data_IF_256682204612
#
_entry.id   IF_256682204612
#
_cell.length_a   1.000
_cell.length_b   1.000
_cell.length_c   1.000
_cell.angle_alpha   90.00
_cell.angle_beta   90.00
_cell.angle_gamma   90.00
#
_symmetry.space_group_name_H-M   'P 1'
#
loop_
_entity.id
_entity.type
_entity.pdbx_description
1 polymer ?
#
# COMPACT_ATOMS: atom_id res chain seq x y z
N UNK A 1 38.26 53.80 -28.91
CA UNK A 1 36.86 53.17 -29.44
C UNK A 1 37.86 51.88 -29.70
N UNK A 2 36.98 50.80 -28.68
CA UNK A 2 37.89 49.43 -28.90
C UNK A 2 36.53 48.51 -29.32
N UNK A 3 36.42 48.48 -30.93
CA UNK A 3 35.37 47.64 -31.19
C UNK A 3 35.64 46.12 -30.49
N UNK A 4 34.61 45.78 -29.57
CA UNK A 4 34.65 43.90 -28.96
C UNK A 4 33.82 43.30 -30.49
N UNK A 5 34.48 42.87 -31.18
CA UNK A 5 34.61 41.94 -31.98
C UNK A 5 33.84 40.76 -31.51
N UNK A 6 32.20 40.14 -31.65
CA UNK A 6 31.18 39.10 -30.90
C UNK A 6 31.70 38.51 -31.82
N UNK A 7 32.23 37.35 -31.64
CA UNK A 7 32.98 36.35 -32.50
C UNK A 7 31.59 35.50 -32.37
N UNK A 8 30.57 35.33 -33.21
CA UNK A 8 29.69 34.53 -33.32
C UNK A 8 30.07 32.95 -33.35
N UNK A 9 30.47 32.34 -32.33
CA UNK A 9 31.02 31.12 -32.50
C UNK A 9 29.49 30.12 -33.14
N UNK A 10 29.67 30.09 -34.66
CA UNK A 10 28.89 29.32 -35.19
C UNK A 10 28.64 27.45 -34.25
N UNK A 11 27.86 27.47 -33.85
CA UNK A 11 27.30 26.34 -32.85
C UNK A 11 28.08 24.71 -33.89
N UNK A 12 28.80 24.09 -33.23
CA UNK A 12 29.08 22.96 -33.94
C UNK A 12 28.27 21.83 -33.94
N UNK A 13 28.24 21.47 -35.27
CA UNK A 13 27.38 20.02 -35.14
C UNK A 13 27.53 18.59 -34.12
N UNK A 14 29.15 18.87 -33.64
CA UNK A 14 29.36 18.18 -32.99
C UNK A 14 28.78 18.81 -31.35
N UNK A 15 28.11 20.22 -31.40
CA UNK A 15 27.99 20.97 -29.87
C UNK A 15 26.48 20.22 -29.55
N UNK A 16 25.55 20.52 -30.94
CA UNK A 16 24.10 20.41 -30.73
C UNK A 16 24.14 18.41 -30.69
N UNK A 17 25.18 17.50 -30.94
CA UNK A 17 25.06 15.84 -30.69
C UNK A 17 24.99 16.31 -28.93
N UNK A 18 25.96 16.63 -28.98
CA UNK A 18 26.56 16.27 -27.08
C UNK A 18 25.61 17.00 -26.39
N UNK A 19 25.08 17.94 -26.98
CA UNK A 19 23.12 18.40 -25.94
C UNK A 19 22.33 18.03 -26.08
N UNK A 20 22.20 17.47 -27.21
CA UNK A 20 21.43 16.37 -27.59
C UNK A 20 21.29 14.90 -26.33
N UNK A 21 22.65 14.57 -26.65
CA UNK A 21 22.84 13.48 -25.58
C UNK A 21 22.77 13.42 -24.26
N UNK A 22 23.04 14.56 -23.82
CA UNK A 22 22.77 15.39 -22.32
C UNK A 22 21.30 15.80 -21.96
N UNK A 23 20.27 16.33 -22.86
CA UNK A 23 18.97 16.67 -22.69
C UNK A 23 18.67 14.73 -22.58
N UNK A 24 18.88 13.67 -23.35
CA UNK A 24 18.08 12.41 -23.58
C UNK A 24 19.04 11.82 -22.47
N UNK A 25 20.11 12.21 -21.49
CA UNK A 25 20.70 11.61 -20.61
C UNK A 25 19.96 11.91 -19.22
N UNK A 26 18.82 13.74 -19.20
CA UNK A 26 18.41 13.98 -18.10
C UNK A 26 17.03 13.29 -18.85
N UNK A 27 16.37 13.38 -19.64
CA UNK A 27 15.19 12.81 -19.66
C UNK A 27 14.98 11.19 -19.19
N UNK A 28 15.82 9.77 -19.31
CA UNK A 28 16.20 8.98 -18.80
C UNK A 28 16.40 8.76 -17.30
N UNK A 29 17.15 10.10 -16.91
CA UNK A 29 17.35 9.73 -15.25
C UNK A 29 16.03 10.46 -14.86
N UNK A 30 14.78 11.55 -15.31
CA UNK A 30 13.93 11.68 -14.97
C UNK A 30 12.73 10.90 -14.71
N UNK A 31 12.86 9.86 -16.09
CA UNK A 31 11.97 8.68 -15.97
C UNK A 31 11.98 7.54 -14.91
N UNK A 32 13.30 6.90 -15.09
CA UNK A 32 13.77 6.46 -13.54
C UNK A 32 13.71 7.24 -12.21
N UNK A 33 13.64 8.17 -11.80
CA UNK A 33 12.68 9.18 -10.72
C UNK A 33 11.37 8.76 -10.45
N UNK A 34 10.90 8.88 -11.81
CA UNK A 34 9.23 9.06 -11.99
C UNK A 34 9.06 7.47 -11.55
N UNK A 35 9.67 6.39 -12.14
CA UNK A 35 9.35 5.05 -11.76
C UNK A 35 9.38 4.49 -10.10
N UNK A 36 10.49 5.27 -9.88
CA UNK A 36 11.18 4.87 -8.15
C UNK A 36 9.76 5.62 -7.28
N UNK A 37 9.32 6.67 -7.84
CA UNK A 37 8.68 7.55 -7.00
C UNK A 37 7.09 7.01 -7.41
N UNK A 38 6.79 6.44 -8.12
CA UNK A 38 6.02 5.26 -8.18
C UNK A 38 5.41 4.24 -7.24
N UNK A 39 6.65 3.66 -7.99
CA UNK A 39 7.17 2.38 -6.74
C UNK A 39 6.97 2.87 -5.65
N UNK A 40 7.60 3.89 -4.58
CA UNK A 40 7.88 4.16 -3.54
C UNK A 40 5.92 4.56 -3.01
N UNK A 41 5.42 5.05 -3.60
CA UNK A 41 4.19 5.59 -3.05
C UNK A 41 3.35 4.08 -3.20
N UNK A 42 3.39 3.23 -4.02
CA UNK A 42 2.78 1.91 -4.49
C UNK A 42 3.11 1.11 -3.41
N UNK A 43 4.40 0.67 -3.12
CA UNK A 43 5.07 0.33 -1.83
C UNK A 43 4.44 0.71 -0.28
N UNK A 44 4.43 2.41 -0.07
CA UNK A 44 3.84 2.48 1.16
C UNK A 44 2.57 2.18 0.95
N UNK A 45 1.71 2.58 0.48
CA UNK A 45 0.26 2.56 0.14
C UNK A 45 -0.46 0.77 0.26
N UNK A 46 1.05 -0.36 -0.13
CA UNK A 46 0.57 -2.14 0.46
C UNK A 46 0.99 -1.77 2.11
N UNK A 47 2.44 -1.36 2.29
CA UNK A 47 2.62 -1.33 3.58
C UNK A 47 2.07 -1.04 4.46
N UNK A 48 0.84 -0.07 4.09
CA UNK A 48 -0.14 0.59 5.32
C UNK A 48 -1.20 -0.16 5.15
N UNK A 49 -1.81 -1.24 4.22
CA UNK A 49 -3.06 -1.87 4.47
C UNK A 49 -2.13 -3.09 4.90
N UNK A 50 -0.53 -3.68 4.70
CA UNK A 50 -0.25 -4.56 5.45
C UNK A 50 -0.36 -4.54 7.10
N UNK A 51 0.01 -3.49 7.20
CA UNK A 51 -0.46 -2.71 8.89
C UNK A 51 -1.74 -2.63 9.21
N UNK A 52 -2.53 -2.73 8.47
CA UNK A 52 -4.11 -2.69 8.93
C UNK A 52 -4.34 -4.28 9.11
N UNK A 53 -3.66 -5.31 8.24
CA UNK A 53 -3.66 -6.77 8.51
C UNK A 53 -3.40 -7.72 9.80
N UNK A 54 -2.29 -6.70 10.27
CA UNK A 54 -1.42 -7.04 11.15
C UNK A 54 -2.31 -6.87 12.41
N UNK A 55 -2.80 -5.48 12.45
CA UNK A 55 -3.97 -4.88 13.99
C UNK A 55 -4.80 -5.49 14.04
N UNK A 56 -5.61 -5.75 12.72
CA UNK A 56 -6.91 -6.53 12.72
C UNK A 56 -6.60 -8.13 12.81
N UNK A 57 -5.88 -8.82 12.46
CA UNK A 57 -5.36 -9.99 12.46
C UNK A 57 -5.07 -9.99 14.60
N UNK A 58 -4.27 -8.41 15.34
CA UNK A 58 -4.13 -8.96 16.29
C UNK A 58 -5.09 -8.75 17.35
N UNK A 59 -6.62 -7.52 17.29
CA UNK A 59 -7.87 -7.62 17.71
C UNK A 59 -8.30 -8.93 17.55
N UNK A 60 -8.68 -9.30 16.09
CA UNK A 60 -9.53 -10.39 16.28
C UNK A 60 -9.09 -11.32 16.78
N UNK A 61 -7.97 -12.08 16.80
CA UNK A 61 -6.89 -12.67 18.14
C UNK A 61 -7.50 -12.43 19.58
N UNK A 62 -7.21 -11.05 19.93
CA UNK A 62 -7.69 -10.99 21.22
C UNK A 62 -9.47 -11.18 21.67
N UNK A 63 -9.82 -10.92 20.04
CA UNK A 63 -11.83 -10.70 20.55
C UNK A 63 -11.32 -12.87 20.32
N UNK A 64 -11.28 -13.25 20.18
CA UNK A 64 -11.25 -14.86 20.22
C UNK A 64 -11.29 -15.16 21.35
N UNK A 65 -9.79 -14.70 22.00
CA UNK A 65 -9.70 -15.50 23.58
C UNK A 65 -10.70 -14.44 24.46
N UNK A 66 -11.28 -13.66 24.11
CA UNK A 66 -12.31 -13.00 25.00
C UNK A 66 -13.41 -13.90 24.98
N UNK A 67 -13.87 -14.26 23.78
CA UNK A 67 -14.35 -15.33 23.57
C UNK A 67 -14.45 -16.84 23.90
N UNK A 68 -13.88 -16.75 24.16
CA UNK A 68 -12.77 -18.73 24.50
C UNK A 68 -13.22 -18.25 26.29
N UNK A 69 -12.97 -17.01 27.01
CA UNK A 69 -12.81 -16.89 28.09
C UNK A 69 -14.36 -16.86 28.59
N UNK A 70 -15.40 -15.87 27.47
CA UNK A 70 -16.69 -15.99 28.07
C UNK A 70 -17.31 -17.29 28.04
N UNK A 71 -16.76 -18.79 27.08
CA UNK A 71 -17.44 -19.80 27.11
C UNK A 71 -17.07 -20.62 28.25
N UNK A 72 -15.87 -19.96 28.67
CA UNK A 72 -14.61 -21.07 30.00
C UNK A 72 -15.70 -20.63 31.10
N UNK A 73 -15.62 -19.10 31.27
CA UNK A 73 -16.45 -18.82 32.42
C UNK A 73 -18.28 -19.32 32.75
N UNK A 74 -18.42 -18.99 31.84
CA UNK A 74 -19.61 -19.89 31.36
C UNK A 74 -20.19 -21.33 31.34
N UNK A 75 -19.50 -21.88 31.53
CA UNK A 75 -19.51 -23.11 31.57
C UNK A 75 -18.98 -23.50 33.09
N UNK A 76 -18.06 -23.02 33.57
CA UNK A 76 -17.80 -22.70 35.31
C UNK A 76 -18.71 -22.68 36.02
N UNK A 77 -19.30 -21.55 35.74
CA UNK A 77 -21.24 -21.08 36.27
C UNK A 77 -22.13 -22.07 35.61
N UNK A 78 -22.33 -22.52 35.14
CA UNK A 78 -22.99 -23.57 34.56
C UNK A 78 -22.62 -24.69 35.54
N UNK A 79 -21.28 -25.49 35.32
CA UNK A 79 -21.20 -26.68 36.60
C UNK A 79 -21.71 -26.19 38.13
N UNK A 80 -21.17 -25.14 38.31
CA UNK A 80 -21.37 -24.81 39.54
C UNK A 80 -22.80 -24.19 40.38
N UNK A 81 -23.48 -23.70 39.24
CA UNK A 81 -24.78 -23.43 39.34
C UNK A 81 -25.85 -25.12 39.50
N UNK A 82 -25.70 -25.44 39.16
CA UNK A 82 -26.08 -27.16 39.58
C UNK A 82 -25.79 -27.67 40.93
N UNK A 83 -24.97 -27.09 41.06
CA UNK A 83 -24.73 -27.78 42.96
C UNK A 83 -25.16 -25.79 43.85
N UNK A 84 -25.26 -24.88 43.54
CA UNK A 84 -25.68 -23.87 43.84
C UNK A 84 -25.91 -22.69 42.90
N UNK A 85 -27.34 -22.48 43.14
CA UNK A 85 -28.26 -21.61 42.15
C UNK A 85 -28.02 -20.17 42.34
N UNK A 86 -26.97 -19.76 43.46
CA UNK A 86 -26.79 -18.19 43.60
C UNK A 86 -25.77 -18.48 42.89
N UNK A 87 -24.61 -18.77 42.23
CA UNK A 87 -23.49 -18.22 41.42
C UNK A 87 -23.79 -17.90 40.18
N UNK A 88 -24.78 -17.85 39.26
CA UNK A 88 -24.47 -17.72 38.22
C UNK A 88 -24.65 -16.31 37.96
N UNK A 89 -23.44 -15.57 36.92
CA UNK A 89 -23.33 -14.24 37.07
C UNK A 89 -23.53 -13.61 35.78
N UNK A 90 -24.07 -12.60 35.76
CA UNK A 90 -23.87 -12.20 33.93
C UNK A 90 -22.41 -11.80 33.24
N UNK A 91 -21.36 -11.72 33.74
CA UNK A 91 -19.99 -11.97 33.29
C UNK A 91 -19.57 -12.44 31.87
N UNK A 92 -20.23 -13.77 31.70
CA UNK A 92 -19.48 -14.26 30.60
C UNK A 92 -20.71 -13.87 29.39
N UNK A 93 -21.83 -13.42 29.74
CA UNK A 93 -22.37 -12.37 28.54
C UNK A 93 -21.98 -11.46 28.57
N UNK A 94 -21.86 -10.80 28.96
CA UNK A 94 -20.97 -9.38 29.03
C UNK A 94 -19.37 -9.66 27.73
N UNK A 95 -18.51 -10.45 28.37
CA UNK A 95 -17.56 -11.01 27.29
C UNK A 95 -18.26 -11.55 26.56
N UNK A 96 -18.74 -12.53 25.96
CA UNK A 96 -19.52 -12.91 24.55
C UNK A 96 -19.48 -11.52 24.01
N UNK A 97 -20.75 -10.80 24.37
CA UNK A 97 -20.82 -9.46 23.76
C UNK A 97 -19.74 -8.61 23.04
N UNK A 98 -18.72 -8.31 24.10
CA UNK A 98 -17.84 -7.32 24.00
C UNK A 98 -17.15 -8.22 22.97
N UNK A 99 -16.29 -9.33 22.98
CA UNK A 99 -15.86 -10.05 22.21
C UNK A 99 -16.18 -10.15 20.41
N UNK A 100 -17.68 -10.75 20.47
CA UNK A 100 -17.90 -10.59 19.42
C UNK A 100 -18.27 -8.99 18.82
N UNK A 101 -18.39 -7.93 19.54
CA UNK A 101 -18.17 -6.92 18.78
C UNK A 101 -16.69 -6.11 18.93
N UNK A 102 -15.91 -6.30 19.20
CA UNK A 102 -14.31 -6.31 18.68
C UNK A 102 -14.02 -7.53 17.71
N UNK A 103 -14.70 -8.57 17.28
CA UNK A 103 -14.78 -9.51 16.42
C UNK A 103 -14.91 -8.75 14.89
N UNK A 104 -15.98 -8.24 14.83
CA UNK A 104 -17.06 -7.44 14.69
C UNK A 104 -15.82 -6.31 13.49
N UNK A 105 -15.48 -5.53 14.58
CA UNK A 105 -14.39 -4.23 14.24
C UNK A 105 -13.06 -4.95 13.71
N UNK A 106 -12.45 -6.17 14.38
CA UNK A 106 -11.31 -7.27 13.75
C UNK A 106 -11.65 -7.18 12.24
N UNK A 107 -12.92 -7.98 12.19
CA UNK A 107 -13.14 -8.35 10.43
C UNK A 107 -13.64 -7.07 9.67
N UNK A 108 -14.01 -5.90 9.71
CA UNK A 108 -14.45 -4.69 8.86
C UNK A 108 -12.72 -4.42 8.38
N UNK A 109 -11.92 -3.85 9.40
CA UNK A 109 -10.90 -3.99 8.84
C UNK A 109 -9.54 -4.90 7.95
N UNK A 110 -9.68 -6.43 8.82
CA UNK A 110 -8.85 -7.25 7.85
C UNK A 110 -9.55 -7.10 6.19
N UNK A 111 -11.07 -7.43 6.21
CA UNK A 111 -11.33 -7.82 5.20
C UNK A 111 -11.37 -6.21 4.08
N UNK A 112 -11.40 -5.11 5.02
CA UNK A 112 -11.23 -3.28 3.95
C UNK A 112 -9.82 -3.52 3.17
N UNK A 113 -8.94 -3.97 3.99
CA UNK A 113 -7.26 -4.30 4.24
C UNK A 113 -7.25 -4.93 2.72
N UNK A 114 -7.57 -6.29 2.87
CA UNK A 114 -7.73 -6.97 1.83
C UNK A 114 -8.13 -6.69 0.69
N UNK A 115 -9.37 -6.04 0.59
CA UNK A 115 -9.79 -5.85 -0.68
C UNK A 115 -9.35 -4.80 -1.45
N UNK A 116 -8.75 -3.39 -0.46
CA UNK A 116 -7.41 -2.62 -0.87
C UNK A 116 -6.18 -3.32 -1.84
N UNK A 117 -5.74 -4.51 -0.97
CA UNK A 117 -4.57 -4.67 -1.39
C UNK A 117 -4.69 -5.56 -2.85
N UNK A 118 -5.87 -6.54 -2.59
CA UNK A 118 -6.38 -7.07 -3.89
C UNK A 118 -6.46 -6.16 -4.92
N UNK A 119 -6.95 -5.08 -5.07
CA UNK A 119 -7.35 -4.07 -5.85
C UNK A 119 -5.72 -3.15 -6.34
N UNK A 120 -4.83 -3.78 -5.51
CA UNK A 120 -4.13 -2.91 -6.02
C UNK A 120 -2.89 -3.03 -6.91
N UNK A 121 -2.85 -2.77 -7.96
CA UNK A 121 -1.64 -3.00 -9.10
C UNK A 121 -0.39 -2.94 -9.14
N UNK A 122 0.60 -3.68 -8.81
CA UNK A 122 2.15 -3.21 -8.92
C UNK A 122 2.86 -2.72 -9.63
N UNK A 123 1.96 -2.40 -11.18
CA UNK A 123 2.68 -2.40 -12.70
C UNK A 123 2.97 -0.81 -12.34
N UNK A 124 3.93 -0.31 -12.89
CA UNK A 124 4.43 1.37 -13.20
C UNK A 124 2.88 1.51 -14.29
N UNK A 125 1.98 1.91 -14.37
CA UNK A 125 1.50 2.11 -15.66
C UNK A 125 1.79 2.89 -16.56
N UNK A 126 2.10 4.27 -16.01
CA UNK A 126 2.87 5.65 -16.26
C UNK A 126 4.04 5.54 -17.51
N UNK A 127 5.20 4.28 -16.68
CA UNK A 127 6.06 4.20 -17.28
C UNK A 127 5.97 3.45 -18.83
N UNK A 128 4.85 2.34 -18.10
CA UNK A 128 4.58 1.26 -19.15
C UNK A 128 4.11 2.14 -20.81
N UNK A 129 3.63 2.98 -20.26
CA UNK A 129 2.50 3.64 -21.16
C UNK A 129 3.54 4.32 -21.81
N UNK A 130 4.17 5.48 -21.22
CA UNK A 130 5.51 6.31 -21.83
C UNK A 130 6.09 5.47 -22.88
N UNK A 131 6.92 4.28 -22.50
CA UNK A 131 7.28 3.46 -23.23
C UNK A 131 6.97 2.53 -24.74
N UNK A 132 5.38 2.44 -24.43
CA UNK A 132 4.70 2.25 -25.60
C UNK A 132 4.51 3.13 -26.62
N UNK A 133 4.21 4.44 -26.05
CA UNK A 133 3.95 5.44 -27.02
C UNK A 133 5.38 5.64 -27.53
N UNK A 134 6.86 5.48 -27.19
CA UNK A 134 7.87 5.65 -27.67
C UNK A 134 7.93 4.81 -28.81
N UNK A 135 8.07 3.23 -28.56
CA UNK A 135 7.90 2.76 -29.29
C UNK A 135 7.03 2.48 -30.57
N UNK A 136 5.90 3.37 -30.45
CA UNK A 136 5.08 3.28 -31.48
C UNK A 136 5.17 4.47 -32.28
N UNK A 137 5.98 5.45 -31.91
CA UNK A 137 6.08 6.71 -32.50
C UNK A 137 7.03 6.36 -32.97
N UNK A 138 8.46 5.64 -32.78
CA UNK A 138 9.42 5.03 -33.73
C UNK A 138 9.13 4.15 -34.71
N UNK A 139 7.79 3.28 -34.37
CA UNK A 139 7.67 2.47 -35.06
C UNK A 139 7.18 2.92 -36.53
N UNK A 140 6.49 4.15 -36.30
CA UNK A 140 5.46 4.89 -37.61
C UNK A 140 6.29 5.63 -38.06
N UNK A 141 7.97 6.07 -37.90
CA UNK A 141 8.92 6.95 -38.34
C UNK A 141 9.79 5.90 -39.46
N UNK A 142 9.51 4.37 -39.05
CA UNK A 142 10.59 3.51 -39.91
C UNK A 142 9.44 3.01 -41.30
N UNK A 143 8.23 2.79 -40.65
CA UNK A 143 7.08 2.33 -41.78
C UNK A 143 6.66 3.78 -42.65
#
# INVERSE_FOLDING_TARGET
>A
MAQQQVVKEERSLGDLFSELASETGTLVRQEVALAQTELTQKATKVGTNVGYLVAGGAVGYTALLVILAAVVIGLAQLISGLTNWHYITSAWISAAIVGLVVGIVAYTLITNALAKLRNTDLTPHQTVETIKEDAQWLKNQVS
#
